data_IF_067831737196
#
_entry.id   IF_067831737196
#
_cell.length_a   1.000
_cell.length_b   1.000
_cell.length_c   1.000
_cell.angle_alpha   90.00
_cell.angle_beta   90.00
_cell.angle_gamma   90.00
#
_symmetry.space_group_name_H-M   'P 1'
#
loop_
_entity.id
_entity.type
_entity.pdbx_description
1 polymer ?
#
# COMPACT_ATOMS: atom_id res chain seq x y z
N UNK A 1 -7.57 13.18 8.29
CA UNK A 1 -7.22 13.72 6.90
C UNK A 1 -6.88 13.14 6.10
N UNK A 2 -6.87 13.54 4.99
CA UNK A 2 -7.04 12.51 3.36
C UNK A 2 -5.59 12.57 3.17
N UNK A 3 -5.16 10.63 3.21
CA UNK A 3 -3.96 10.43 2.41
C UNK A 3 -3.70 10.92 0.82
N UNK A 4 -2.88 11.66 0.99
CA UNK A 4 -2.96 12.54 -0.90
C UNK A 4 -1.49 12.42 -1.01
N UNK A 5 -0.99 12.72 -2.31
CA UNK A 5 0.34 13.20 -2.76
C UNK A 5 1.67 11.88 -2.63
N UNK A 6 1.15 10.73 -2.67
CA UNK A 6 1.81 9.92 -1.96
C UNK A 6 3.54 9.83 -2.97
N UNK A 7 4.99 9.72 -2.56
CA UNK A 7 5.50 9.51 -3.70
C UNK A 7 6.36 8.40 -3.70
N UNK A 8 7.56 8.51 -4.29
CA UNK A 8 9.23 7.62 -4.56
C UNK A 8 8.19 6.12 -3.92
N UNK A 9 7.34 5.38 -4.30
CA UNK A 9 6.38 4.15 -3.94
C UNK A 9 8.03 2.91 -4.08
N UNK A 10 8.55 2.18 -3.64
CA UNK A 10 9.30 1.12 -3.43
C UNK A 10 9.02 0.21 -2.92
N UNK A 11 9.07 -1.16 -3.69
CA UNK A 11 9.00 -2.37 -2.61
C UNK A 11 9.97 -2.45 -1.70
N UNK A 12 9.74 -2.91 -0.56
CA UNK A 12 10.63 -3.22 0.44
C UNK A 12 10.41 -4.71 0.41
N UNK A 13 9.13 -5.37 0.70
CA UNK A 13 9.54 -6.85 0.64
C UNK A 13 7.82 -7.35 -0.05
N UNK A 14 7.44 -8.11 -0.33
CA UNK A 14 6.52 -9.31 -0.85
C UNK A 14 6.55 -10.91 -0.11
N UNK A 15 5.01 -11.10 0.27
CA UNK A 15 4.50 -12.50 0.84
C UNK A 15 3.62 -12.79 -0.60
N UNK A 16 3.89 -14.09 -1.35
CA UNK A 16 2.35 -14.60 -1.69
C UNK A 16 2.04 -15.59 -1.53
N UNK A 17 1.05 -15.86 -1.05
CA UNK A 17 -0.17 -17.04 -0.87
C UNK A 17 -0.53 -17.42 -2.05
N UNK A 18 0.07 -18.35 -2.70
CA UNK A 18 -0.62 -18.96 -4.00
C UNK A 18 -1.42 -19.09 -3.99
N UNK A 19 -2.99 -18.49 -5.48
CA UNK A 19 -3.77 -18.57 -5.43
C UNK A 19 -5.25 -17.60 -4.95
N UNK A 20 -4.43 -16.70 -3.69
CA UNK A 20 -5.23 -16.38 -2.61
C UNK A 20 -5.03 -15.03 -2.65
N UNK A 21 -3.97 -14.62 -2.66
CA UNK A 21 -3.48 -12.93 -2.63
C UNK A 21 -1.96 -13.04 -2.38
N UNK A 22 -1.60 -11.49 -3.25
CA UNK A 22 -0.26 -10.96 -2.55
C UNK A 22 -0.55 -9.90 -1.72
N UNK A 23 0.77 -10.10 -0.86
CA UNK A 23 0.74 -9.06 0.55
C UNK A 23 2.27 -8.22 -0.02
N UNK A 24 2.00 -7.05 0.37
CA UNK A 24 3.03 -6.02 -0.48
C UNK A 24 3.55 -5.22 0.94
N UNK A 25 4.54 -4.97 1.46
CA UNK A 25 5.24 -4.12 2.24
C UNK A 25 6.14 -2.79 1.10
N UNK A 26 5.27 -1.91 1.38
CA UNK A 26 5.61 -0.67 0.55
C UNK A 26 6.73 0.83 1.30
N UNK A 27 7.93 0.77 1.01
CA UNK A 27 8.15 1.82 1.56
C UNK A 27 7.65 3.80 0.31
N UNK A 28 7.43 4.39 1.01
CA UNK A 28 7.56 5.78 0.15
C UNK A 28 7.33 7.30 1.07
N UNK A 29 7.26 8.25 0.27
CA UNK A 29 6.77 9.74 1.03
C UNK A 29 6.08 10.06 1.22
N UNK A 30 5.92 9.69 2.25
CA UNK A 30 4.55 10.17 3.28
C UNK A 30 4.43 11.63 3.29
N UNK A 31 3.14 12.14 2.85
CA UNK A 31 3.27 14.08 3.37
C UNK A 31 3.71 14.00 4.67
N UNK A 32 4.34 14.84 4.88
CA UNK A 32 4.39 15.36 6.49
C UNK A 32 3.46 15.52 7.71
N UNK A 33 2.48 16.45 6.74
CA UNK A 33 1.25 16.63 7.81
C UNK A 33 0.37 15.65 8.12
N UNK A 34 0.41 14.96 7.36
CA UNK A 34 -0.19 13.37 7.51
C UNK A 34 0.63 12.18 8.66
N UNK A 35 2.14 12.39 8.54
CA UNK A 35 2.98 12.28 9.99
C UNK A 35 2.66 12.54 11.02
N UNK A 36 2.80 14.00 11.24
CA UNK A 36 2.48 14.70 12.38
C UNK A 36 1.07 14.48 12.75
N UNK A 37 0.02 14.66 12.21
CA UNK A 37 -1.38 14.30 13.00
C UNK A 37 -1.50 12.85 13.67
N UNK A 38 -1.22 11.80 12.77
CA UNK A 38 -1.32 10.14 13.07
C UNK A 38 0.11 9.98 13.73
N UNK A 39 0.88 11.09 14.53
CA UNK A 39 2.11 10.47 15.08
C UNK A 39 2.59 9.52 14.65
N UNK A 40 3.27 9.49 13.61
CA UNK A 40 3.99 8.28 12.53
C UNK A 40 5.57 8.53 12.51
N UNK A 41 6.55 7.77 12.49
CA UNK A 41 7.48 8.42 12.45
C UNK A 41 8.18 7.45 10.79
N UNK A 42 7.95 6.26 11.28
CA UNK A 42 8.72 5.29 9.83
C UNK A 42 7.01 4.43 9.05
N UNK A 43 6.49 5.22 8.53
CA UNK A 43 5.15 4.12 8.11
C UNK A 43 5.32 3.64 7.03
N UNK A 44 4.95 2.27 6.98
CA UNK A 44 4.95 1.51 5.41
C UNK A 44 3.57 1.53 5.22
N UNK A 45 3.56 1.35 3.87
CA UNK A 45 2.26 0.46 3.31
C UNK A 45 1.94 -0.86 2.94
N UNK A 46 0.68 -1.19 3.41
CA UNK A 46 0.22 -2.69 3.99
C UNK A 46 -0.23 -3.09 2.89
N UNK A 47 -0.22 -3.48 1.17
CA UNK A 47 -1.25 -3.68 0.15
C UNK A 47 -1.41 -5.40 0.57
N UNK A 48 -2.62 -5.58 0.27
CA UNK A 48 -3.39 -7.25 0.20
C UNK A 48 -4.16 -6.63 -1.24
N UNK A 49 -3.47 -7.82 -1.95
CA UNK A 49 -4.05 -7.72 -3.58
C UNK A 49 -4.86 -9.14 -3.71
N UNK A 50 -6.22 -8.80 -3.72
CA UNK A 50 -7.05 -10.26 -3.57
C UNK A 50 -7.16 -11.07 -5.18
N UNK A 51 -6.64 -12.18 -5.46
CA UNK A 51 -7.17 -12.57 -6.54
C UNK A 51 -8.40 -13.09 -7.89
N UNK A 52 -9.25 -12.64 -6.45
CA UNK A 52 -10.62 -12.78 -7.16
C UNK A 52 -11.15 -11.64 -7.04
N UNK A 53 -10.30 -10.16 -7.13
CA UNK A 53 -10.66 -8.81 -7.17
C UNK A 53 -10.76 -8.45 -5.97
N UNK A 54 -10.11 -6.87 -5.75
CA UNK A 54 -9.97 -6.48 -4.55
C UNK A 54 -9.04 -5.91 -3.61
N UNK A 55 -8.30 -5.14 -3.00
CA UNK A 55 -7.44 -4.97 -2.25
C UNK A 55 -7.94 -4.18 -0.75
N UNK A 56 -6.95 -4.42 -0.38
CA UNK A 56 -6.89 -3.40 1.31
C UNK A 56 -5.80 -3.13 1.57
N UNK A 57 -5.76 -1.82 1.75
CA UNK A 57 -4.47 -0.80 1.89
C UNK A 57 -4.35 -0.49 3.59
N UNK A 58 -3.05 -0.73 4.20
CA UNK A 58 -2.90 -0.48 5.41
C UNK A 58 -1.61 0.34 5.45
N UNK A 59 -1.40 1.23 6.55
CA UNK A 59 -0.43 1.76 7.11
C UNK A 59 0.25 1.01 8.62
N UNK A 60 1.32 0.78 8.40
CA UNK A 60 2.21 0.39 9.58
C UNK A 60 2.99 1.16 10.31
N UNK A 61 3.09 1.95 11.23
CA UNK A 61 4.52 2.49 11.82
C UNK A 61 5.25 1.92 12.80
N UNK A 62 6.30 1.34 11.93
CA UNK A 62 7.25 0.04 12.43
C UNK A 62 7.81 1.33 13.67
N UNK A 63 8.26 2.17 14.03
CA UNK A 63 8.55 2.64 15.18
C UNK A 63 7.89 2.59 16.24
N UNK A 64 6.23 2.71 16.04
CA UNK A 64 5.18 2.62 17.25
C UNK A 64 4.57 1.06 17.41
N UNK A 65 4.89 0.28 16.20
CA UNK A 65 3.71 -1.14 15.90
C UNK A 65 2.18 -0.75 15.57
N UNK A 66 1.97 0.54 15.21
CA UNK A 66 0.42 0.79 14.91
C UNK A 66 0.19 0.64 13.44
N UNK A 67 -0.75 -0.17 13.76
CA UNK A 67 -1.56 -0.44 12.40
C UNK A 67 -2.61 0.59 12.09
N UNK A 68 -2.77 1.41 11.00
CA UNK A 68 -3.63 2.32 10.80
C UNK A 68 -4.23 2.14 9.42
N UNK A 69 -5.98 1.62 9.74
CA UNK A 69 -6.75 1.10 8.39
C UNK A 69 -7.56 1.92 7.83
N UNK A 70 -6.96 2.62 7.24
CA UNK A 70 -7.64 4.41 5.94
C UNK A 70 -8.89 3.21 5.21
N UNK A 71 -9.70 4.15 5.37
CA UNK A 71 -10.68 3.72 4.98
C UNK A 71 -10.75 4.61 3.35
N UNK A 72 -11.72 4.10 2.18
CA UNK A 72 -11.56 4.54 1.05
C UNK A 72 -11.89 6.44 1.06
N UNK A 73 -12.51 6.71 1.73
CA UNK A 73 -12.88 8.30 1.67
C UNK A 73 -11.45 8.73 2.39
N UNK A 74 -10.47 7.99 3.25
CA UNK A 74 -9.50 8.96 3.71
C UNK A 74 -8.20 8.37 2.89
N UNK A 75 -8.18 8.02 1.73
CA UNK A 75 -7.44 8.08 0.81
C UNK A 75 -8.04 8.90 -0.16
N UNK A 76 -7.36 9.79 -0.90
CA UNK A 76 -7.27 10.40 -2.16
C UNK A 76 -7.54 9.09 -3.40
N UNK A 77 -8.66 9.38 -3.92
CA UNK A 77 -8.41 8.52 -4.92
C UNK A 77 -7.66 7.94 -6.09
N UNK A 78 -6.72 9.16 -6.79
CA UNK A 78 -5.54 9.16 -7.50
C UNK A 78 -4.76 8.07 -6.72
N UNK A 79 -4.51 9.12 -5.92
CA UNK A 79 -3.12 8.15 -4.60
C UNK A 79 -3.76 6.87 -4.62
N UNK A 80 -4.70 6.30 -4.26
CA UNK A 80 -5.06 4.92 -3.88
C UNK A 80 -4.85 4.47 -5.31
N UNK A 81 -5.56 4.62 -6.39
CA UNK A 81 -5.30 4.17 -7.63
C UNK A 81 -3.75 4.35 -7.86
N UNK A 82 -3.28 4.93 -7.50
CA UNK A 82 -1.23 4.79 -7.57
C UNK A 82 -0.93 4.14 -6.85
N UNK A 83 -1.27 3.40 -5.61
CA UNK A 83 -0.63 2.51 -4.75
C UNK A 83 -0.93 1.35 -5.32
N UNK A 84 -2.60 1.10 -5.83
CA UNK A 84 -2.78 -0.04 -6.41
C UNK A 84 -2.25 -0.36 -7.18
N UNK A 85 -1.83 0.34 -8.66
CA UNK A 85 -1.36 0.27 -9.71
C UNK A 85 -0.04 -0.40 -9.28
N UNK A 86 0.74 0.33 -8.39
CA UNK A 86 2.19 0.11 -8.22
C UNK A 86 2.15 -1.16 -7.74
N UNK A 87 1.68 -1.60 -6.84
CA UNK A 87 1.56 -3.22 -5.75
C UNK A 87 1.13 -4.32 -7.21
N UNK A 88 0.15 -3.75 -7.97
CA UNK A 88 0.16 -4.68 -9.02
C UNK A 88 1.58 -5.36 -9.97
N UNK A 89 1.88 -3.97 -10.42
CA UNK A 89 2.88 -4.51 -11.52
C UNK A 89 4.25 -4.98 -10.59
N UNK A 90 4.43 -4.73 -8.97
CA UNK A 90 5.19 -5.72 -8.07
C UNK A 90 5.28 -7.26 -7.74
N UNK A 91 3.04 -7.50 -7.95
CA UNK A 91 2.72 -8.33 -7.27
C UNK A 91 3.20 -9.65 -8.24
N UNK A 92 3.57 -10.64 -7.88
CA UNK A 92 4.11 -11.90 -8.77
C UNK A 92 2.91 -12.46 -9.48
N UNK A 93 1.57 -12.93 -8.77
CA UNK A 93 0.71 -13.54 -9.48
C UNK A 93 0.04 -12.31 -10.61
N UNK A 94 0.40 -11.20 -10.40
CA UNK A 94 0.17 -10.18 -11.66
C UNK A 94 0.78 -10.02 -12.80
N UNK A 95 1.83 -10.30 -12.35
CA UNK A 95 2.93 -10.09 -13.44
C UNK A 95 2.78 -11.11 -14.88
N UNK A 96 2.56 -12.38 -14.00
CA UNK A 96 2.78 -13.41 -15.53
C UNK A 96 0.88 -12.96 -16.59
N UNK A 97 0.00 -12.61 -15.89
CA UNK A 97 -1.26 -12.32 -16.78
C UNK A 97 -0.86 -11.19 -17.67
N UNK A 98 0.37 -10.25 -17.98
CA UNK A 98 0.90 -8.91 -18.51
C UNK A 98 1.80 -9.34 -19.62
N UNK A 99 1.45 -10.86 -19.88
CA UNK A 99 2.99 -11.64 -20.65
C UNK A 99 2.16 -11.93 -22.33
N UNK A 100 0.92 -12.02 -21.87
CA UNK A 100 -0.11 -11.97 -23.62
C UNK A 100 0.17 -11.12 -24.58
#
# INVERSE_FOLDING_TARGET
>A
MLLRDLENLKLFSQLSLKQVEDRLLITADFPKDFLMENKMRDPFLYVILYTRGGERIKIIDEYSAKIYHPTKQEIDPETRKKIVLFARSQAKQFRELTKE
#
